data_IF_705192889092
#
_entry.id   IF_705192889092
#
_cell.length_a   1.000
_cell.length_b   1.000
_cell.length_c   1.000
_cell.angle_alpha   90.00
_cell.angle_beta   90.00
_cell.angle_gamma   90.00
#
_symmetry.space_group_name_H-M   'P 1'
#
loop_
_entity.id
_entity.type
_entity.pdbx_description
1 polymer ?
#
# COMPACT_ATOMS: atom_id res chain seq x y z
N UNK A 1 -1.36 19.48 19.23
CA UNK A 1 -0.42 19.27 18.01
C UNK A 1 0.57 18.31 18.32
N UNK A 2 1.35 17.98 19.19
CA UNK A 2 2.39 17.14 19.19
C UNK A 2 2.01 15.96 18.54
N UNK A 3 1.12 15.40 19.39
CA UNK A 3 0.86 14.24 19.30
C UNK A 3 0.09 13.74 17.45
N UNK A 4 -0.33 14.79 16.87
CA UNK A 4 -0.59 14.44 15.82
C UNK A 4 0.41 13.99 14.61
N UNK A 5 1.82 14.79 14.84
CA UNK A 5 3.43 14.83 14.43
C UNK A 5 4.04 13.20 15.07
N UNK A 6 3.98 13.03 15.59
CA UNK A 6 4.26 12.07 16.23
C UNK A 6 3.47 10.53 16.01
N UNK A 7 2.10 10.51 15.81
CA UNK A 7 1.42 9.45 14.70
C UNK A 7 1.75 9.62 13.32
N UNK A 8 2.18 10.45 12.79
CA UNK A 8 2.58 10.37 11.20
C UNK A 8 3.75 9.86 11.12
N UNK A 9 4.86 10.19 11.84
CA UNK A 9 6.29 9.91 12.08
C UNK A 9 6.39 8.40 12.29
N UNK A 10 5.35 7.96 13.05
CA UNK A 10 5.20 6.30 13.72
C UNK A 10 4.85 5.84 12.27
N UNK A 11 3.30 6.39 11.64
CA UNK A 11 2.57 5.98 10.37
C UNK A 11 4.24 5.92 9.45
N UNK A 12 5.40 6.59 9.20
CA UNK A 12 5.69 6.65 8.01
C UNK A 12 6.78 5.30 8.30
N UNK A 13 7.39 5.68 9.54
CA UNK A 13 7.87 4.73 10.07
C UNK A 13 8.07 3.15 9.85
N UNK A 14 6.63 2.93 9.90
CA UNK A 14 5.48 1.52 10.07
C UNK A 14 5.43 1.34 8.26
N UNK A 15 5.04 2.16 7.77
CA UNK A 15 5.19 1.94 6.43
C UNK A 15 6.71 1.29 5.85
N UNK A 16 7.87 1.98 5.94
CA UNK A 16 9.29 2.13 5.66
C UNK A 16 9.26 0.29 6.11
N UNK A 17 9.75 0.15 7.71
CA UNK A 17 9.85 -1.19 8.00
C UNK A 17 8.86 -2.54 7.37
N UNK A 18 7.99 -2.12 7.23
CA UNK A 18 6.65 -3.30 7.00
C UNK A 18 7.22 -3.78 5.14
N UNK A 19 7.76 -2.36 4.63
CA UNK A 19 8.04 -3.16 3.36
C UNK A 19 9.42 -3.58 3.57
N UNK A 20 10.65 -3.29 4.09
CA UNK A 20 11.65 -4.07 4.26
C UNK A 20 11.54 -5.20 4.92
N UNK A 21 11.04 -5.75 5.95
CA UNK A 21 10.24 -7.03 6.42
C UNK A 21 9.60 -7.85 5.35
N UNK A 22 8.46 -7.31 4.37
CA UNK A 22 8.07 -7.57 3.46
C UNK A 22 9.37 -8.67 2.52
N UNK A 23 10.08 -7.69 2.05
CA UNK A 23 11.29 -7.95 1.43
C UNK A 23 11.47 -9.09 1.92
N UNK A 24 12.59 -9.14 2.79
CA UNK A 24 13.19 -10.07 3.50
C UNK A 24 12.35 -11.46 3.84
N UNK A 25 11.32 -11.80 4.17
CA UNK A 25 10.45 -12.52 4.70
C UNK A 25 10.12 -13.16 2.73
N UNK A 26 10.29 -12.54 1.42
CA UNK A 26 10.20 -13.38 0.68
C UNK A 26 11.31 -13.51 0.07
N UNK A 27 12.65 -12.88 0.37
CA UNK A 27 13.97 -13.61 0.24
C UNK A 27 14.78 -14.45 1.26
N UNK A 28 13.70 -14.82 1.94
CA UNK A 28 13.69 -16.11 3.23
C UNK A 28 13.36 -17.20 2.40
N UNK A 29 12.33 -17.24 1.52
CA UNK A 29 11.60 -18.54 1.08
C UNK A 29 12.13 -19.52 0.04
N UNK A 30 12.56 -20.63 0.47
CA UNK A 30 13.32 -21.52 -0.14
C UNK A 30 12.90 -21.57 -1.62
N UNK A 31 11.66 -22.09 -1.92
CA UNK A 31 11.12 -22.05 -3.43
C UNK A 31 10.08 -20.81 -3.24
N UNK A 32 9.96 -19.80 -3.96
CA UNK A 32 9.37 -18.36 -4.06
C UNK A 32 8.13 -19.16 -5.27
N UNK A 33 8.63 -20.04 -5.59
CA UNK A 33 7.62 -20.31 -6.89
C UNK A 33 6.93 -21.77 -6.66
N UNK A 34 6.76 -22.16 -5.42
CA UNK A 34 5.90 -23.51 -4.87
C UNK A 34 4.32 -22.31 -4.03
N UNK A 35 3.32 -22.90 -4.48
CA UNK A 35 2.09 -22.03 -3.88
C UNK A 35 2.07 -21.84 -2.47
N UNK A 36 2.35 -21.03 -1.58
CA UNK A 36 1.62 -20.92 -0.37
C UNK A 36 0.92 -21.78 0.25
N UNK A 37 -0.23 -22.03 -0.53
CA UNK A 37 -1.74 -22.51 -0.05
C UNK A 37 -1.83 -22.92 -1.38
N UNK A 38 -2.68 -24.00 -1.15
CA UNK A 38 -3.15 -25.30 -2.24
C UNK A 38 -4.25 -24.27 -3.22
N UNK A 39 -4.02 -24.24 -4.51
CA UNK A 39 -4.41 -23.13 -5.27
C UNK A 39 -4.56 -21.94 -4.69
N UNK A 40 -3.29 -21.37 -4.54
CA UNK A 40 -3.42 -19.78 -4.02
C UNK A 40 -2.06 -19.53 -4.57
N UNK A 41 -1.44 -18.29 -4.43
CA UNK A 41 -0.73 -17.75 -4.97
C UNK A 41 0.65 -18.63 -3.76
N UNK A 42 1.69 -18.34 -5.36
CA UNK A 42 3.16 -18.47 -4.79
C UNK A 42 4.00 -16.85 -4.36
N UNK A 43 5.38 -16.79 -3.75
CA UNK A 43 5.58 -15.66 -3.11
C UNK A 43 6.02 -14.82 -3.96
N UNK A 44 6.66 -15.29 -5.40
CA UNK A 44 7.01 -14.80 -6.63
C UNK A 44 5.72 -14.03 -6.83
N UNK A 45 4.58 -14.46 -7.29
CA UNK A 45 3.53 -13.80 -7.09
C UNK A 45 2.77 -13.17 -6.86
N UNK A 46 2.66 -13.31 -5.11
CA UNK A 46 2.46 -12.28 -3.90
C UNK A 46 3.52 -10.53 -4.34
N UNK A 47 4.71 -10.99 -4.30
CA UNK A 47 5.95 -9.93 -4.93
C UNK A 47 5.48 -9.01 -5.71
N UNK A 48 5.31 -9.76 -7.02
CA UNK A 48 4.68 -8.84 -8.42
C UNK A 48 3.60 -8.17 -7.74
N UNK A 49 2.43 -8.63 -7.68
CA UNK A 49 1.05 -8.32 -6.85
C UNK A 49 1.65 -6.78 -5.76
N UNK A 50 2.43 -7.02 -5.02
CA UNK A 50 2.51 -5.95 -3.96
C UNK A 50 3.36 -4.92 -4.41
N UNK A 51 4.15 -5.11 -5.28
CA UNK A 51 4.80 -4.20 -5.95
C UNK A 51 3.89 -3.26 -6.96
N UNK A 52 3.21 -3.73 -7.38
CA UNK A 52 1.79 -3.12 -9.03
C UNK A 52 1.48 -2.61 -8.26
N UNK A 53 0.72 -3.22 -7.25
CA UNK A 53 -0.29 -2.49 -6.23
C UNK A 53 0.73 -1.05 -5.38
N UNK A 54 1.54 -1.28 -5.04
CA UNK A 54 2.56 0.22 -4.63
C UNK A 54 2.63 1.08 -4.89
N UNK A 55 2.75 0.62 -6.60
CA UNK A 55 3.21 1.56 -8.22
C UNK A 55 1.88 2.17 -8.57
N UNK A 56 1.05 1.58 -8.47
CA UNK A 56 -0.45 1.70 -9.69
C UNK A 56 -0.97 2.50 -9.14
N UNK A 57 -1.36 2.00 -7.18
CA UNK A 57 -2.42 2.51 -6.89
C UNK A 57 -2.09 3.42 -5.70
N UNK A 58 -1.08 3.15 -4.73
CA UNK A 58 -1.25 3.31 -3.62
C UNK A 58 -0.07 4.72 -3.33
N UNK A 59 1.18 4.18 -3.88
CA UNK A 59 2.36 5.12 -4.06
C UNK A 59 2.38 5.87 -5.23
N UNK A 60 1.38 5.88 -6.36
CA UNK A 60 0.83 6.81 -7.25
C UNK A 60 -0.18 8.00 -6.85
N UNK A 61 -0.82 7.25 -5.95
CA UNK A 61 -2.00 8.13 -5.31
C UNK A 61 -1.47 9.61 -4.83
N UNK A 62 -0.61 8.53 -3.38
CA UNK A 62 -0.16 9.61 -2.65
C UNK A 62 0.68 10.60 -2.90
N UNK A 63 1.55 10.57 -4.23
CA UNK A 63 2.18 11.72 -4.85
C UNK A 63 1.46 12.31 -5.76
N UNK A 64 0.10 11.66 -6.27
CA UNK A 64 -1.21 12.56 -6.96
C UNK A 64 -1.31 13.84 -5.98
N UNK A 65 -1.86 13.07 -4.67
CA UNK A 65 -2.45 13.57 -3.76
C UNK A 65 -1.44 14.96 -3.13
N UNK A 66 -0.32 15.19 -3.17
CA UNK A 66 0.92 15.71 -2.58
C UNK A 66 0.79 17.10 -3.65
N UNK A 67 0.58 16.90 -4.52
CA UNK A 67 0.58 17.70 -6.31
C UNK A 67 -0.05 18.43 -6.57
N UNK A 68 -1.28 17.76 -7.15
CA UNK A 68 -2.93 18.17 -7.53
C UNK A 68 -3.85 18.48 -6.86
N UNK A 69 -4.93 19.69 -7.08
CA UNK A 69 -5.30 19.92 -6.02
C UNK A 69 -6.66 18.97 -6.16
N UNK A 70 -7.46 18.25 -5.24
CA UNK A 70 -8.22 16.97 -5.55
C UNK A 70 -8.63 16.19 -6.91
N UNK A 71 -7.17 15.11 -6.41
CA UNK A 71 -7.17 14.35 -7.69
C UNK A 71 -8.23 13.55 -7.50
N UNK A 72 -8.90 12.80 -9.10
CA UNK A 72 -9.59 11.22 -9.35
C UNK A 72 -9.34 10.22 -9.07
N UNK A 73 -9.34 9.37 -8.73
CA UNK A 73 -8.46 7.75 -8.58
C UNK A 73 -9.35 6.52 -9.04
N UNK A 74 -9.52 6.58 -10.15
CA UNK A 74 -10.18 5.13 -10.45
C UNK A 74 -10.42 4.00 -9.75
N UNK A 75 -11.04 2.92 -9.41
CA UNK A 75 -11.03 1.42 -8.55
C UNK A 75 -9.92 0.48 -10.08
N UNK A 76 -8.87 -0.04 -8.85
CA UNK A 76 -8.06 -1.16 -9.78
C UNK A 76 -8.18 -2.07 -9.19
N UNK A 77 -8.45 -3.59 -10.47
CA UNK A 77 -8.34 -5.21 -9.90
C UNK A 77 -7.01 -5.63 -10.39
N UNK A 78 -6.40 -5.49 -8.92
CA UNK A 78 -5.51 -6.60 -8.82
C UNK A 78 -5.24 -7.75 -9.31
N UNK A 79 -6.13 -8.85 -9.01
CA UNK A 79 -6.45 -9.78 -9.52
C UNK A 79 -6.45 -9.69 -11.57
N UNK A 80 -7.23 -8.95 -12.35
CA UNK A 80 -7.49 -8.52 -13.32
C UNK A 80 -5.91 -8.37 -13.66
N UNK A 81 -5.41 -7.34 -13.19
CA UNK A 81 -4.00 -7.05 -13.65
C UNK A 81 -3.14 -8.00 -13.29
N UNK A 82 -2.75 -9.06 -12.26
CA UNK A 82 -1.93 -10.37 -12.39
C UNK A 82 -2.34 -11.12 -13.14
N UNK A 83 -3.18 -11.47 -13.79
CA UNK A 83 -3.73 -12.35 -14.77
C UNK A 83 -3.03 -11.59 -15.97
N UNK A 84 -3.02 -10.49 -16.16
CA UNK A 84 -3.07 -10.15 -17.81
C UNK A 84 -1.11 -9.89 -17.76
N UNK A 85 -0.55 -9.44 -16.44
CA UNK A 85 0.54 -8.74 -16.45
C UNK A 85 1.41 -8.94 -15.96
N UNK A 86 1.15 -10.38 -15.06
CA UNK A 86 2.53 -11.03 -14.34
C UNK A 86 3.41 -11.70 -15.38
N UNK A 87 4.77 -12.28 -15.06
CA UNK A 87 6.01 -12.24 -16.00
C UNK A 87 6.96 -13.31 -14.92
N UNK A 88 6.90 -14.44 -14.79
CA UNK A 88 7.44 -15.40 -14.03
C UNK A 88 8.48 -15.51 -14.63
N UNK A 89 9.28 -14.31 -14.92
CA UNK A 89 11.17 -14.55 -15.79
C UNK A 89 11.29 -13.43 -14.76
N UNK A 90 10.89 -12.51 -14.08
CA UNK A 90 11.23 -11.18 -13.38
C UNK A 90 11.95 -11.40 -12.43
N UNK A 91 12.96 -11.28 -11.89
CA UNK A 91 14.34 -11.46 -10.69
C UNK A 91 12.95 -11.12 -9.59
N UNK A 92 13.13 -11.84 -8.30
CA UNK A 92 12.11 -11.69 -7.45
C UNK A 92 13.04 -10.57 -6.54
N UNK A 93 15.02 -10.57 -6.22
CA UNK A 93 15.23 -10.00 -5.94
C UNK A 93 15.16 -8.63 -6.40
N UNK A 94 15.39 -8.23 -7.58
CA UNK A 94 15.25 -6.93 -8.39
C UNK A 94 14.07 -6.10 -8.25
N UNK A 95 13.04 -7.29 -8.10
CA UNK A 95 11.55 -6.59 -7.96
C UNK A 95 10.85 -6.21 -6.28
N UNK A 96 11.43 -6.87 -5.52
CA UNK A 96 11.04 -6.30 -4.18
C UNK A 96 12.52 -5.53 -3.65
N UNK A 97 13.74 -5.64 -3.93
CA UNK A 97 14.15 -3.89 -4.35
C UNK A 97 13.28 -2.99 -4.74
N UNK A 98 13.33 -3.11 -5.81
CA UNK A 98 12.77 -1.82 -6.44
C UNK A 98 11.40 -1.45 -5.94
N UNK A 99 10.50 -2.35 -5.33
CA UNK A 99 9.54 -1.99 -4.22
C UNK A 99 9.95 -1.36 -2.80
N UNK A 100 10.99 -1.50 -2.55
CA UNK A 100 11.30 -1.48 -1.14
C UNK A 100 12.26 0.24 -1.13
N UNK A 101 12.68 0.66 -2.00
CA UNK A 101 13.23 1.85 -2.44
C UNK A 101 12.13 2.64 -2.86
N UNK A 102 11.05 2.09 -3.77
CA UNK A 102 9.60 3.39 -3.99
C UNK A 102 9.40 3.65 -2.92
N UNK A 103 8.73 2.58 -2.02
CA UNK A 103 8.00 3.04 -0.41
C UNK A 103 9.28 3.83 0.32
N UNK A 104 10.68 3.87 0.08
CA UNK A 104 11.71 4.69 0.97
C UNK A 104 11.66 6.12 0.49
N UNK A 105 11.55 5.99 -0.75
CA UNK A 105 11.30 6.96 -1.76
C UNK A 105 10.13 7.99 -1.39
N UNK A 106 8.84 7.05 -1.37
CA UNK A 106 7.82 8.13 -0.90
C UNK A 106 7.66 8.62 0.76
N UNK A 107 8.34 7.59 1.41
CA UNK A 107 8.46 8.03 3.40
C UNK A 107 9.53 8.95 3.21
N UNK A 108 10.18 9.44 2.79
CA UNK A 108 11.14 10.82 2.39
C UNK A 108 10.58 11.47 1.61
N UNK A 109 9.63 11.61 0.95
CA UNK A 109 9.21 12.83 0.92
C UNK A 109 8.33 13.52 1.37
N UNK A 110 7.40 12.30 2.49
CA UNK A 110 6.57 12.48 3.51
C UNK A 110 6.86 13.32 4.52
N UNK A 111 8.25 12.64 4.94
CA UNK A 111 9.37 13.39 5.82
C UNK A 111 9.00 14.58 6.22
N UNK A 112 9.41 15.09 4.82
CA UNK A 112 9.51 16.58 3.95
C UNK A 112 8.60 17.75 4.11
N UNK A 113 7.57 16.99 4.33
CA UNK A 113 6.18 17.81 4.14
C UNK A 113 5.72 19.14 5.23
N UNK A 114 5.57 19.81 4.94
CA UNK A 114 5.17 20.61 6.17
C UNK A 114 3.23 20.35 6.51
N UNK A 115 3.25 20.42 7.64
CA UNK A 115 1.80 20.34 8.62
C UNK A 115 0.63 20.63 7.71
N UNK A 116 0.23 21.85 7.16
CA UNK A 116 -0.49 22.07 5.80
C UNK A 116 -0.60 20.98 4.54
N UNK A 117 0.78 19.98 4.35
CA UNK A 117 0.86 19.84 3.40
C UNK A 117 -0.43 18.06 3.54
N UNK A 118 -0.15 17.88 4.72
CA UNK A 118 -1.17 16.65 5.38
C UNK A 118 -2.64 16.87 5.64
N UNK A 119 -2.97 18.36 5.07
CA UNK A 119 -4.72 18.44 5.33
C UNK A 119 -5.18 18.71 3.88
N UNK A 120 -4.07 18.39 2.84
CA UNK A 120 -4.93 18.02 1.34
C UNK A 120 -6.12 16.99 1.00
N UNK A 121 -6.93 17.41 0.66
CA UNK A 121 -8.28 16.45 0.58
C UNK A 121 -7.96 15.61 -1.22
N UNK A 122 -8.21 14.35 -1.15
CA UNK A 122 -8.32 13.97 -2.28
C UNK A 122 -9.83 13.04 -2.35
N UNK A 123 -10.21 12.93 -3.40
CA UNK A 123 -11.58 11.95 -3.76
C UNK A 123 -11.49 10.46 -4.48
N UNK A 124 -11.40 9.72 -3.56
CA UNK A 124 -11.99 8.39 -4.34
C UNK A 124 -13.29 7.74 -4.64
N UNK A 125 -13.52 7.33 -5.74
CA UNK A 125 -14.80 6.47 -5.89
C UNK A 125 -14.41 5.55 -4.79
N UNK A 126 -15.07 4.61 -3.90
CA UNK A 126 -14.66 3.68 -2.91
C UNK A 126 -14.37 2.50 -3.38
N UNK A 127 -13.01 2.35 -3.54
CA UNK A 127 -11.89 1.18 -4.32
C UNK A 127 -11.96 0.43 -3.36
N UNK A 128 -12.99 -0.57 -3.25
CA UNK A 128 -12.74 -1.94 -2.67
C UNK A 128 -11.76 -2.62 -3.55
N UNK A 129 -10.48 -2.37 -2.67
CA UNK A 129 -8.99 -3.10 -3.39
C UNK A 129 -9.51 -4.52 -2.93
N UNK A 130 -10.59 -5.59 -3.33
CA UNK A 130 -10.60 -6.65 -2.57
C UNK A 130 -9.49 -8.00 -2.89
N UNK A 131 -8.50 -7.95 -1.89
CA UNK A 131 -7.41 -8.53 -2.12
C UNK A 131 -7.83 -10.02 -1.25
N UNK A 132 -8.25 -10.97 -2.51
CA UNK A 132 -8.91 -12.30 -2.27
C UNK A 132 -7.51 -12.95 -1.81
N UNK A 133 -6.66 -12.94 -0.67
CA UNK A 133 -5.64 -13.61 -0.07
C UNK A 133 -6.45 -13.61 1.55
N UNK A 134 -6.58 -14.95 2.01
CA UNK A 134 -7.74 -15.18 3.48
C UNK A 134 -6.62 -14.99 4.37
N UNK A 135 -6.11 -13.93 4.53
CA UNK A 135 -4.99 -12.95 5.61
C UNK A 135 -4.41 -12.20 4.81
N UNK A 136 -5.43 -10.88 5.11
CA UNK A 136 -4.49 -9.36 5.18
C UNK A 136 -3.00 -9.49 5.36
N UNK A 137 -1.72 -9.70 4.67
CA UNK A 137 -0.39 -9.39 4.78
C UNK A 137 -0.76 -8.01 5.37
N UNK A 138 -0.15 -8.37 7.00
CA UNK A 138 0.10 -6.74 7.81
C UNK A 138 0.24 -5.71 6.75
N UNK A 139 1.32 -5.65 5.76
CA UNK A 139 1.91 -4.44 4.85
C UNK A 139 0.87 -4.39 3.74
N UNK A 140 -0.15 -5.09 3.33
CA UNK A 140 -1.19 -4.44 2.73
C UNK A 140 -2.27 -3.62 3.40
N UNK A 141 -2.67 -4.16 4.83
CA UNK A 141 -3.17 -3.89 5.49
C UNK A 141 -2.79 -2.00 6.11
N UNK A 142 -1.56 -2.13 6.37
CA UNK A 142 -0.71 -1.38 6.21
C UNK A 142 -0.50 -0.13 5.25
N UNK A 143 -0.40 -0.03 4.15
CA UNK A 143 -0.45 0.44 3.10
C UNK A 143 -1.72 0.60 2.45
N UNK A 144 -2.88 0.22 2.60
CA UNK A 144 -4.27 0.58 3.06
C UNK A 144 -4.61 1.91 3.63
N UNK A 145 -3.90 1.19 5.39
CA UNK A 145 -4.70 1.96 6.57
C UNK A 145 -3.29 3.68 6.23
N UNK A 146 -2.51 3.56 5.64
CA UNK A 146 -1.74 4.58 5.36
C UNK A 146 -2.05 5.70 4.20
N UNK A 147 -2.69 5.01 3.02
CA UNK A 147 -3.11 5.67 2.26
C UNK A 147 -5.00 6.09 2.77
N UNK A 148 -5.38 5.61 3.39
CA UNK A 148 -6.95 6.07 3.91
C UNK A 148 -6.44 7.25 4.73
N UNK A 149 -5.25 7.02 5.67
CA UNK A 149 -5.10 8.64 6.60
C UNK A 149 -4.29 9.55 5.49
N UNK A 150 -3.66 9.38 4.74
CA UNK A 150 -3.40 10.74 4.04
C UNK A 150 -4.24 11.02 2.75
N UNK A 151 -5.32 10.39 2.03
CA UNK A 151 -6.36 10.74 1.64
C UNK A 151 -7.60 11.14 2.35
N UNK A 152 -8.03 10.64 3.41
CA UNK A 152 -9.22 11.34 4.40
C UNK A 152 -8.83 11.69 5.13
N UNK A 153 -7.84 12.59 5.54
CA UNK A 153 -7.48 13.24 7.03
C UNK A 153 -8.49 13.41 7.97
N UNK A 154 -10.23 13.20 7.57
CA UNK A 154 -11.12 13.58 8.12
C UNK A 154 -11.75 12.60 8.80
N UNK A 155 -11.63 11.06 8.41
CA UNK A 155 -12.39 9.88 8.52
C UNK A 155 -11.93 9.20 10.05
N UNK A 156 -10.79 9.57 10.53
CA UNK A 156 -10.48 8.66 11.58
C UNK A 156 -10.39 9.07 12.98
N UNK A 157 -10.94 10.40 12.89
CA UNK A 157 -11.39 11.19 14.46
C UNK A 157 -12.70 11.12 14.70
N UNK A 158 -13.63 10.54 14.01
CA UNK A 158 -14.89 10.30 14.61
C UNK A 158 -15.11 8.75 14.66
N UNK A 159 -15.32 8.01 15.80
CA UNK A 159 -15.62 6.89 15.68
C UNK A 159 -17.16 5.96 15.75
N UNK A 160 -17.68 6.28 14.65
CA UNK A 160 -18.99 6.34 14.51
C UNK A 160 -19.34 5.65 13.19
N UNK A 161 -18.91 4.30 12.76
CA UNK A 161 -19.64 4.02 11.95
C UNK A 161 -20.20 2.49 12.16
N UNK A 162 -21.24 1.85 13.37
CA UNK A 162 -21.91 0.80 13.59
C UNK A 162 -22.43 0.84 12.24
N UNK A 163 -22.28 -0.62 11.40
CA UNK A 163 -23.35 -0.87 10.22
C UNK A 163 -25.08 -0.19 10.97
N UNK A 164 -25.92 0.83 9.96
CA UNK A 164 -26.99 1.34 9.78
C UNK A 164 -27.55 -0.22 9.58
N UNK A 165 -28.09 -1.38 10.44
CA UNK A 165 -29.20 -2.15 9.91
C UNK A 165 -30.45 -1.43 9.62
N UNK A 166 -30.69 -1.59 8.48
CA UNK A 166 -32.34 -1.54 7.70
C UNK A 166 -32.81 -2.81 8.32
#
# INVERSE_FOLDING_TARGET
>A
MMELTEYRIQLIMNLETSAQDFRNVCLAVSDPYAPIEQGGWNTHQLAAHTRDVDKLVYGMRARRTLEENNPQFDNFDGDAYMAEHYDSREDLRSMLDGFAANVSSLANILRGLPAQAWARDGKCEESEVIIKSGKTSAILDGLRRFFLFLVLPKWELNERCKPTQE
#
